data_IF_004142655897
#
_entry.id   IF_004142655897
#
_cell.length_a   1.000
_cell.length_b   1.000
_cell.length_c   1.000
_cell.angle_alpha   90.00
_cell.angle_beta   90.00
_cell.angle_gamma   90.00
#
_symmetry.space_group_name_H-M   'P 1'
#
loop_
_entity.id
_entity.type
_entity.pdbx_description
1 polymer ?
#
# COMPACT_ATOMS: atom_id res chain seq x y z
N UNK A 1 21.62 22.17 24.00
CA UNK A 1 22.36 23.97 22.95
C UNK A 1 20.84 24.08 22.46
N UNK A 2 20.43 25.31 22.71
CA UNK A 2 18.88 25.61 21.66
C UNK A 2 18.51 26.17 20.44
N UNK A 3 18.16 25.76 19.68
CA UNK A 3 18.14 25.82 18.50
C UNK A 3 17.33 27.20 18.69
N UNK A 4 18.38 28.24 17.82
CA UNK A 4 17.73 29.75 17.96
C UNK A 4 17.54 29.66 16.76
N UNK A 5 16.27 29.73 16.04
CA UNK A 5 15.33 30.19 14.96
C UNK A 5 15.23 32.10 14.50
N UNK A 6 15.77 32.13 13.66
CA UNK A 6 16.19 33.69 13.66
C UNK A 6 15.48 33.96 12.71
N UNK A 7 13.98 34.50 12.96
CA UNK A 7 12.87 35.46 12.21
C UNK A 7 13.68 36.23 11.94
N UNK A 8 14.21 36.83 11.03
CA UNK A 8 14.33 37.76 10.41
C UNK A 8 13.00 38.58 9.58
N UNK A 9 12.88 39.21 10.56
CA UNK A 9 11.00 40.10 9.82
C UNK A 9 11.55 41.24 9.47
N UNK A 10 12.86 41.25 8.31
CA UNK A 10 12.87 42.45 7.83
C UNK A 10 12.28 42.95 6.71
N UNK A 11 10.92 43.83 6.94
CA UNK A 11 10.46 44.24 5.40
C UNK A 11 11.30 45.14 4.69
N UNK A 12 11.87 44.45 3.79
CA UNK A 12 12.67 45.26 2.59
C UNK A 12 11.47 45.76 1.92
N UNK A 13 11.71 47.59 1.85
CA UNK A 13 11.24 48.48 1.08
C UNK A 13 11.88 48.28 -0.27
N UNK A 14 11.85 47.12 -0.77
CA UNK A 14 12.13 47.37 -2.43
C UNK A 14 10.89 46.20 -2.81
N UNK A 15 9.94 47.53 -3.75
CA UNK A 15 8.70 46.57 -4.02
C UNK A 15 9.24 45.69 -5.85
N UNK A 16 10.28 45.05 -5.32
CA UNK A 16 10.43 44.18 -6.53
C UNK A 16 9.58 42.58 -6.80
N UNK A 17 8.51 43.13 -7.82
CA UNK A 17 7.20 42.15 -7.67
C UNK A 17 8.07 40.68 -8.60
N UNK A 18 9.80 40.39 -8.40
CA UNK A 18 9.90 38.98 -8.66
C UNK A 18 9.79 38.77 -7.27
N UNK A 19 9.82 38.93 -6.11
CA UNK A 19 9.46 38.36 -5.51
C UNK A 19 8.44 38.06 -4.44
N UNK A 20 7.51 38.46 -5.03
CA UNK A 20 5.79 38.04 -5.28
C UNK A 20 5.62 36.85 -5.35
N UNK A 21 4.60 35.87 -4.49
CA UNK A 21 3.98 34.91 -5.48
C UNK A 21 3.34 34.62 -6.96
N UNK A 22 3.38 33.22 -7.52
CA UNK A 22 2.39 33.58 -8.77
C UNK A 22 1.31 33.92 -8.47
N UNK A 23 0.55 33.99 -7.32
CA UNK A 23 -0.92 34.45 -7.55
C UNK A 23 -0.71 35.70 -7.11
N UNK A 24 0.09 36.64 -6.35
CA UNK A 24 0.12 37.92 -6.11
C UNK A 24 0.50 38.74 -7.47
N UNK A 25 1.57 38.22 -8.28
CA UNK A 25 1.94 38.36 -9.61
C UNK A 25 0.69 38.90 -10.83
N UNK A 26 -0.02 37.25 -10.67
CA UNK A 26 -1.20 37.37 -11.22
C UNK A 26 -1.98 38.21 -11.17
N UNK A 27 -2.76 38.47 -9.40
CA UNK A 27 -3.57 40.07 -9.69
C UNK A 27 -3.07 41.14 -10.18
N UNK A 28 -1.64 41.36 -9.84
CA UNK A 28 -0.85 42.94 -10.42
C UNK A 28 -1.18 42.84 -11.67
N UNK A 29 -1.00 41.44 -12.50
CA UNK A 29 -1.44 41.56 -13.91
C UNK A 29 -2.56 41.92 -14.39
N UNK A 30 -3.85 41.21 -13.86
CA UNK A 30 -4.83 41.68 -14.06
C UNK A 30 -5.61 42.81 -13.29
N UNK A 31 -5.09 43.60 -12.61
CA UNK A 31 -4.96 44.93 -12.19
C UNK A 31 -4.72 45.65 -13.23
N UNK A 32 -3.31 46.13 -13.60
CA UNK A 32 -2.71 46.68 -14.73
C UNK A 32 -3.88 46.59 -15.97
N UNK A 33 -3.77 45.32 -16.40
CA UNK A 33 -4.72 45.13 -17.54
C UNK A 33 -6.21 45.84 -17.47
N UNK A 34 -6.76 45.86 -16.18
CA UNK A 34 -7.99 46.58 -16.34
C UNK A 34 -7.69 48.04 -16.58
N UNK A 35 -6.89 48.61 -16.05
CA UNK A 35 -6.36 49.93 -16.57
C UNK A 35 -5.92 50.25 -17.32
N UNK A 36 -5.18 49.45 -18.30
CA UNK A 36 -5.03 49.84 -19.20
C UNK A 36 -6.08 49.46 -20.70
N UNK A 37 -7.24 48.93 -20.42
CA UNK A 37 -8.38 48.37 -21.10
C UNK A 37 -9.34 49.84 -21.00
N UNK A 38 -9.22 50.60 -19.39
CA UNK A 38 -9.40 51.80 -19.41
C UNK A 38 -8.86 53.05 -19.71
N UNK A 39 -7.93 52.31 -20.43
CA UNK A 39 -7.05 54.08 -20.99
C UNK A 39 -6.02 54.63 -20.29
N UNK A 40 -5.35 54.07 -19.52
CA UNK A 40 -4.45 54.58 -18.67
C UNK A 40 -3.42 54.57 -19.41
N UNK A 41 -2.19 55.32 -19.61
CA UNK A 41 -1.25 55.05 -20.10
C UNK A 41 0.14 54.31 -19.44
N UNK A 42 0.90 53.61 -20.12
CA UNK A 42 1.91 52.72 -19.21
C UNK A 42 2.31 53.26 -18.22
N UNK A 43 2.74 54.88 -18.55
CA UNK A 43 3.72 55.41 -16.86
C UNK A 43 2.29 55.48 -16.07
N UNK A 44 1.45 55.92 -15.97
CA UNK A 44 -0.23 55.96 -14.37
C UNK A 44 -0.18 54.58 -14.04
N UNK A 45 -0.09 53.43 -15.47
CA UNK A 45 -0.35 52.28 -14.82
C UNK A 45 0.60 51.75 -14.06
N UNK A 46 2.01 52.06 -14.71
CA UNK A 46 3.76 51.40 -13.81
C UNK A 46 3.94 52.07 -12.08
N UNK A 47 3.06 53.56 -11.90
CA UNK A 47 3.05 53.99 -10.95
C UNK A 47 1.93 53.75 -10.22
N UNK A 48 0.87 53.61 -10.61
CA UNK A 48 -0.64 53.04 -9.63
C UNK A 48 0.30 51.94 -9.13
N UNK A 49 0.47 50.78 -9.70
CA UNK A 49 0.73 49.43 -9.26
C UNK A 49 2.58 49.38 -8.73
N UNK A 50 3.00 50.61 -8.75
CA UNK A 50 4.66 50.54 -7.76
C UNK A 50 4.96 49.34 -8.95
N UNK A 51 5.02 49.28 -10.06
CA UNK A 51 5.80 47.88 -11.37
C UNK A 51 6.74 49.26 -12.42
N UNK A 52 7.79 48.57 -12.75
CA UNK A 52 8.60 49.21 -13.74
C UNK A 52 7.86 49.56 -14.92
N UNK A 53 8.22 50.45 -16.23
CA UNK A 53 7.52 50.78 -17.28
C UNK A 53 7.25 49.76 -17.87
N UNK A 54 8.74 48.94 -18.05
CA UNK A 54 8.73 47.49 -19.32
C UNK A 54 7.95 46.63 -18.77
N UNK A 55 7.26 46.33 -16.85
CA UNK A 55 6.86 45.15 -16.70
C UNK A 55 5.17 45.53 -17.66
N UNK A 56 4.60 47.00 -17.61
CA UNK A 56 3.13 47.53 -18.14
C UNK A 56 3.49 47.38 -19.19
N UNK A 57 4.50 47.34 -20.22
CA UNK A 57 4.46 47.20 -21.42
C UNK A 57 4.34 45.91 -21.71
N UNK A 58 4.95 45.04 -21.51
CA UNK A 58 5.03 43.41 -21.20
C UNK A 58 3.42 42.80 -21.03
N UNK A 59 3.21 43.85 -20.66
CA UNK A 59 1.57 43.33 -19.60
C UNK A 59 0.64 43.83 -21.16
N UNK A 60 0.85 45.26 -21.54
CA UNK A 60 0.40 45.90 -22.47
C UNK A 60 0.22 44.95 -23.91
N UNK A 61 1.61 44.20 -24.61
CA UNK A 61 1.64 43.33 -25.59
C UNK A 61 0.96 42.11 -24.93
N UNK A 62 1.49 41.37 -24.11
CA UNK A 62 -0.07 40.30 -23.60
C UNK A 62 -0.94 40.26 -23.47
N UNK A 63 -1.87 41.50 -23.07
CA UNK A 63 -3.22 41.84 -23.62
C UNK A 63 -3.97 41.92 -24.98
N UNK A 64 -2.57 42.49 -25.84
CA UNK A 64 -3.22 42.57 -27.27
C UNK A 64 -3.76 41.19 -28.13
N UNK A 65 -2.39 40.25 -27.23
CA UNK A 65 -2.34 38.86 -27.87
C UNK A 65 -3.30 38.01 -27.54
N UNK A 66 -3.31 37.68 -26.15
CA UNK A 66 -3.93 36.82 -25.25
C UNK A 66 -5.68 37.37 -24.16
N UNK A 67 -5.44 38.72 -24.87
CA UNK A 67 -6.55 39.06 -24.35
C UNK A 67 -6.79 39.16 -22.98
N UNK A 68 -7.37 40.01 -21.99
CA UNK A 68 -7.63 39.70 -20.43
C UNK A 68 -7.58 38.33 -19.86
N UNK A 69 -7.72 37.61 -20.58
CA UNK A 69 -8.13 35.72 -19.54
C UNK A 69 -6.22 35.62 -19.87
N UNK A 70 -5.08 36.41 -20.64
CA UNK A 70 -4.04 35.80 -20.65
C UNK A 70 -3.01 36.07 -19.34
N UNK A 71 -3.65 37.48 -18.50
CA UNK A 71 -3.30 37.83 -17.37
C UNK A 71 -2.76 36.97 -16.20
N UNK A 72 -3.43 35.93 -16.54
CA UNK A 72 -4.29 34.48 -15.14
C UNK A 72 -2.51 33.86 -14.35
N UNK A 73 -2.46 33.42 -13.61
CA UNK A 73 -1.77 32.73 -13.24
C UNK A 73 -0.94 32.03 -14.08
N UNK A 74 0.49 31.60 -14.17
CA UNK A 74 1.62 31.01 -15.23
C UNK A 74 2.00 30.10 -14.73
N UNK A 75 1.54 28.70 -14.38
CA UNK A 75 2.64 27.44 -13.55
C UNK A 75 4.23 28.18 -14.09
N UNK A 76 4.92 28.46 -13.33
CA UNK A 76 6.44 28.36 -13.68
C UNK A 76 7.16 27.45 -14.41
N UNK A 77 8.10 27.12 -15.26
CA UNK A 77 8.81 25.76 -15.74
C UNK A 77 8.64 25.27 -17.34
N UNK A 78 9.06 24.38 -17.07
CA UNK A 78 8.64 23.90 -18.49
C UNK A 78 7.65 22.65 -18.06
N UNK A 79 6.51 22.48 -19.38
CA UNK A 79 5.49 21.88 -19.17
C UNK A 79 5.59 20.49 -19.01
N UNK A 80 4.95 19.82 -18.29
CA UNK A 80 5.06 17.87 -18.24
C UNK A 80 5.14 17.61 -19.98
N UNK A 81 6.44 16.51 -19.81
CA UNK A 81 6.25 16.77 -20.98
C UNK A 81 7.04 16.74 -22.34
N UNK A 82 7.23 17.97 -21.92
CA UNK A 82 8.05 18.90 -22.84
C UNK A 82 9.99 18.57 -22.44
N UNK A 83 10.33 18.06 -23.75
CA UNK A 83 11.63 17.74 -23.94
C UNK A 83 11.87 16.70 -23.20
N UNK A 84 11.21 15.76 -22.82
CA UNK A 84 11.42 14.33 -22.77
C UNK A 84 13.07 13.82 -23.64
N UNK A 85 13.70 13.39 -22.72
CA UNK A 85 15.39 12.58 -23.56
C UNK A 85 14.44 11.13 -23.85
N UNK A 86 13.33 10.63 -24.09
CA UNK A 86 13.04 9.34 -24.58
C UNK A 86 11.30 9.77 -25.18
N UNK A 87 11.49 9.35 -26.63
CA UNK A 87 9.78 9.67 -27.49
C UNK A 87 8.87 8.90 -26.88
N UNK A 88 7.66 9.65 -26.91
CA UNK A 88 6.58 8.02 -26.11
C UNK A 88 6.61 6.92 -26.89
N UNK A 89 7.16 6.61 -28.20
CA UNK A 89 7.23 5.40 -28.94
C UNK A 89 7.99 4.18 -27.98
N UNK A 90 9.67 4.99 -27.29
CA UNK A 90 10.12 4.23 -26.34
C UNK A 90 9.81 4.28 -25.37
N UNK A 91 8.96 5.32 -24.43
CA UNK A 91 8.58 5.00 -22.93
C UNK A 91 8.03 4.27 -22.93
N UNK A 92 6.55 3.64 -23.95
CA UNK A 92 5.74 2.91 -24.26
C UNK A 92 6.71 1.51 -23.88
N UNK A 93 7.45 1.06 -25.09
CA UNK A 93 8.53 0.09 -25.07
C UNK A 93 8.79 -0.59 -23.66
N UNK A 94 9.98 0.66 -23.40
CA UNK A 94 10.46 0.06 -21.69
C UNK A 94 9.44 -0.15 -21.07
N UNK A 95 8.12 0.24 -20.91
CA UNK A 95 6.93 0.22 -20.15
C UNK A 95 6.84 -1.37 -20.35
N UNK A 96 6.10 -1.95 -21.31
CA UNK A 96 5.70 -3.09 -21.86
C UNK A 96 6.95 -4.18 -21.46
N UNK A 97 7.89 -3.92 -21.86
CA UNK A 97 9.42 -4.77 -21.71
C UNK A 97 9.18 -4.97 -19.56
N UNK A 98 9.40 -3.91 -19.34
CA UNK A 98 9.14 -4.43 -17.47
C UNK A 98 7.59 -5.03 -17.03
N UNK A 99 6.88 -4.92 -17.97
CA UNK A 99 5.61 -5.44 -17.84
C UNK A 99 5.82 -7.33 -18.04
N UNK A 100 6.52 -7.43 -19.11
CA UNK A 100 6.40 -8.90 -19.76
C UNK A 100 7.67 -9.83 -19.29
N UNK A 101 8.80 -9.23 -18.59
CA UNK A 101 10.19 -9.57 -18.12
C UNK A 101 10.68 -9.50 -17.29
N UNK A 102 11.64 -9.84 -16.57
CA UNK A 102 12.41 -9.59 -15.55
C UNK A 102 14.21 -9.09 -16.07
N UNK A 103 14.61 -8.14 -15.04
CA UNK A 103 16.16 -7.66 -15.69
C UNK A 103 17.21 -8.65 -15.47
N UNK A 104 16.81 -10.04 -14.62
CA UNK A 104 17.79 -11.12 -15.26
C UNK A 104 17.45 -11.64 -16.42
N UNK A 105 16.38 -12.13 -16.67
CA UNK A 105 15.76 -12.97 -17.86
C UNK A 105 16.76 -11.64 -19.49
N UNK A 106 16.85 -11.01 -19.19
CA UNK A 106 16.87 -9.61 -19.96
C UNK A 106 18.69 -9.47 -20.12
N UNK A 107 18.98 -10.38 -18.69
CA UNK A 107 20.44 -9.57 -18.28
C UNK A 107 21.15 -8.15 -18.08
N UNK A 108 20.34 -7.76 -17.27
CA UNK A 108 20.03 -6.33 -17.05
C UNK A 108 20.77 -5.86 -15.84
N UNK A 109 21.00 -6.93 -14.72
CA UNK A 109 21.69 -7.20 -13.45
C UNK A 109 20.93 -8.43 -13.37
N UNK A 110 21.38 -8.41 -11.85
CA UNK A 110 21.31 -9.49 -10.88
C UNK A 110 20.65 -10.08 -10.57
N UNK A 111 19.12 -10.73 -10.35
CA UNK A 111 18.25 -10.74 -9.93
C UNK A 111 16.87 -10.28 -9.98
N UNK A 112 15.82 -10.54 -10.06
CA UNK A 112 14.16 -10.30 -10.87
C UNK A 112 13.86 -9.45 -10.45
N UNK A 113 13.96 -8.29 -9.52
CA UNK A 113 13.46 -6.98 -9.14
C UNK A 113 13.81 -5.76 -10.40
N UNK A 114 13.05 -5.45 -11.05
CA UNK A 114 13.25 -3.85 -11.49
C UNK A 114 13.73 -2.92 -10.01
N UNK A 115 14.88 -2.41 -10.49
CA UNK A 115 15.77 -1.61 -9.94
C UNK A 115 15.56 0.02 -10.45
N UNK A 116 16.17 0.77 -9.94
CA UNK A 116 16.41 2.07 -11.09
C UNK A 116 18.01 1.63 -11.84
N UNK A 117 18.40 0.85 -11.24
CA UNK A 117 19.86 0.68 -12.15
C UNK A 117 19.07 -0.03 -13.14
N UNK A 118 18.50 -1.23 -13.07
CA UNK A 118 18.22 -2.39 -13.81
C UNK A 118 17.50 -1.25 -15.44
N UNK A 119 16.30 -0.54 -14.61
CA UNK A 119 15.51 0.11 -15.66
C UNK A 119 16.52 1.25 -16.60
N UNK A 120 18.08 1.33 -15.75
CA UNK A 120 18.80 2.62 -16.63
C UNK A 120 19.42 1.77 -17.37
N UNK A 121 20.26 0.64 -17.77
CA UNK A 121 20.58 -0.55 -18.20
C UNK A 121 19.43 -0.52 -19.20
N UNK A 122 18.00 -1.03 -19.24
CA UNK A 122 16.89 -1.15 -20.27
C UNK A 122 17.38 -0.14 -21.39
N UNK A 123 16.84 1.38 -20.47
CA UNK A 123 17.28 2.66 -21.16
C UNK A 123 18.01 2.25 -22.42
N UNK A 124 19.22 2.37 -22.08
CA UNK A 124 20.67 2.42 -22.73
C UNK A 124 20.53 1.26 -23.57
N UNK A 125 20.09 -0.31 -23.23
CA UNK A 125 20.19 -1.28 -24.22
C UNK A 125 18.86 -1.14 -25.74
N UNK A 126 17.52 -0.28 -25.15
CA UNK A 126 16.54 -0.12 -26.39
C UNK A 126 16.67 1.16 -26.97
N UNK A 127 17.06 2.61 -26.22
CA UNK A 127 17.27 3.33 -26.75
C UNK A 127 18.06 4.14 -27.24
N UNK A 128 19.50 3.54 -26.55
CA UNK A 128 20.87 4.13 -26.37
C UNK A 128 21.25 5.41 -26.02
N UNK A 129 20.23 5.64 -25.20
CA UNK A 129 20.40 7.38 -24.00
C UNK A 129 20.79 6.87 -23.01
N UNK A 130 21.53 7.35 -22.07
CA UNK A 130 22.26 7.45 -21.21
C UNK A 130 21.45 8.33 -20.15
N UNK A 131 20.46 7.89 -18.90
CA UNK A 131 20.09 8.68 -17.86
C UNK A 131 20.71 8.89 -17.12
N UNK A 132 20.65 9.68 -15.96
CA UNK A 132 20.92 9.71 -14.34
C UNK A 132 19.78 8.73 -13.52
N UNK A 133 20.11 8.15 -12.68
CA UNK A 133 19.50 7.41 -11.82
C UNK A 133 18.00 8.56 -11.43
N UNK A 134 18.20 9.60 -10.89
CA UNK A 134 17.44 10.41 -10.73
C UNK A 134 16.49 11.09 -12.12
N UNK A 135 16.86 10.78 -13.07
CA UNK A 135 16.16 10.76 -14.35
C UNK A 135 15.07 9.58 -14.85
N UNK A 136 15.76 8.57 -14.58
CA UNK A 136 15.24 7.26 -14.09
C UNK A 136 13.80 7.09 -13.50
N UNK A 137 14.21 7.58 -11.81
CA UNK A 137 12.98 7.68 -11.21
C UNK A 137 11.86 9.12 -11.70
N UNK A 138 12.05 9.86 -12.29
CA UNK A 138 11.48 10.91 -12.71
C UNK A 138 10.56 10.00 -13.99
N UNK A 139 11.36 9.68 -14.96
CA UNK A 139 10.36 8.78 -15.96
C UNK A 139 9.51 7.36 -14.86
N UNK A 140 9.83 6.83 -14.25
CA UNK A 140 9.03 5.59 -13.49
C UNK A 140 7.90 6.52 -13.13
N UNK A 141 7.59 7.65 -12.26
CA UNK A 141 6.55 8.47 -11.57
C UNK A 141 5.99 8.87 -12.76
N UNK A 142 6.22 8.96 -14.26
CA UNK A 142 5.14 9.59 -14.74
C UNK A 142 4.87 8.58 -16.09
N UNK A 143 5.39 7.62 -15.77
CA UNK A 143 4.82 6.06 -16.25
C UNK A 143 3.35 4.99 -15.06
N UNK A 144 3.44 6.21 -13.81
CA UNK A 144 2.56 5.68 -12.64
C UNK A 144 3.21 4.43 -11.89
N UNK A 145 4.58 4.39 -12.11
CA UNK A 145 5.54 3.68 -11.46
C UNK A 145 5.85 3.75 -9.80
N UNK A 146 5.27 3.61 -8.96
CA UNK A 146 6.40 3.41 -7.75
C UNK A 146 6.49 2.54 -7.30
N UNK A 147 7.76 2.40 -6.34
CA UNK A 147 8.47 1.48 -5.92
C UNK A 147 7.91 0.64 -4.70
N UNK A 148 7.53 -0.52 -4.78
CA UNK A 148 6.65 -0.98 -4.39
C UNK A 148 7.16 -2.51 -3.03
N UNK A 149 6.97 -2.74 -2.34
CA UNK A 149 7.34 -3.92 -1.69
C UNK A 149 6.98 -5.41 -2.77
N UNK A 150 7.77 -6.23 -2.68
CA UNK A 150 6.93 -6.78 -4.08
C UNK A 150 6.17 -7.82 -3.25
N UNK A 151 5.09 -8.48 -3.41
CA UNK A 151 4.43 -9.33 -3.15
C UNK A 151 5.25 -11.24 -3.31
N UNK A 152 4.43 -11.70 -2.44
CA UNK A 152 5.23 -13.16 -2.09
C UNK A 152 4.37 -14.01 -3.30
N UNK A 153 4.55 -14.22 -4.51
CA UNK A 153 3.75 -15.66 -5.06
C UNK A 153 4.71 -16.49 -5.23
N UNK A 154 3.87 -18.23 -4.51
CA UNK A 154 4.65 -18.84 -4.90
C UNK A 154 4.44 -19.35 -6.29
N UNK A 155 5.72 -20.58 -6.61
CA UNK A 155 5.76 -20.82 -8.32
C UNK A 155 4.80 -21.91 -8.69
N UNK A 156 4.23 -22.54 -7.10
CA UNK A 156 3.71 -23.38 -7.12
C UNK A 156 2.36 -23.27 -7.43
N UNK A 157 1.90 -22.22 -7.29
CA UNK A 157 0.40 -21.60 -7.32
C UNK A 157 0.24 -22.13 -9.03
N UNK A 158 -1.23 -22.54 -9.15
CA UNK A 158 -1.81 -22.17 -10.03
C UNK A 158 -2.74 -21.22 -10.11
N UNK A 159 -2.87 -20.52 -11.23
CA UNK A 159 -3.62 -19.20 -11.15
C UNK A 159 -5.65 -19.66 -11.97
N UNK A 160 -4.96 -20.93 -12.81
CA UNK A 160 -6.64 -21.03 -13.09
C UNK A 160 -7.37 -21.76 -12.10
N UNK A 161 -6.65 -22.19 -10.79
CA UNK A 161 -7.16 -22.91 -9.65
C UNK A 161 -7.94 -21.74 -9.19
N UNK A 162 -6.77 -20.65 -8.52
CA UNK A 162 -8.06 -19.55 -7.89
C UNK A 162 -8.54 -18.97 -8.70
N UNK A 163 -8.70 -19.07 -9.88
CA UNK A 163 -9.84 -18.36 -11.07
C UNK A 163 -10.70 -19.30 -10.60
N UNK A 164 -11.08 -20.15 -10.96
CA UNK A 164 -12.18 -20.97 -10.75
C UNK A 164 -12.49 -20.94 -9.36
N UNK A 165 -11.75 -21.10 -8.16
CA UNK A 165 -12.36 -20.80 -6.97
C UNK A 165 -12.95 -19.78 -6.78
N UNK A 166 -12.38 -18.63 -7.40
CA UNK A 166 -13.15 -17.12 -7.16
C UNK A 166 -14.37 -17.37 -7.72
N UNK A 167 -14.79 -17.74 -9.29
CA UNK A 167 -15.68 -17.53 -10.24
C UNK A 167 -16.81 -18.99 -9.71
N UNK A 168 -16.56 -19.71 -9.12
CA UNK A 168 -17.07 -21.41 -9.23
C UNK A 168 -17.44 -21.77 -8.22
N UNK A 169 -16.05 -22.04 -7.61
CA UNK A 169 -16.36 -22.79 -6.30
C UNK A 169 -17.38 -22.20 -4.79
N UNK A 170 -16.14 -20.58 -4.47
CA UNK A 170 -16.94 -20.14 -3.37
C UNK A 170 -18.44 -19.90 -3.96
N UNK A 171 -19.11 -18.99 -5.18
CA UNK A 171 -20.40 -18.40 -5.19
C UNK A 171 -21.28 -19.92 -4.58
N UNK A 172 -20.68 -21.20 -5.13
CA UNK A 172 -21.28 -22.37 -5.07
C UNK A 172 -21.73 -22.79 -3.35
N UNK A 173 -20.45 -22.55 -2.82
CA UNK A 173 -20.32 -22.34 -0.96
C UNK A 173 -21.23 -21.94 -0.65
N UNK A 174 -20.95 -20.24 -0.89
CA UNK A 174 -21.94 -19.21 -0.36
C UNK A 174 -23.39 -19.54 -0.88
N UNK A 175 -23.99 -19.84 -2.01
CA UNK A 175 -25.03 -20.61 -2.30
C UNK A 175 -25.55 -21.29 -1.62
N UNK A 176 -24.39 -22.61 -1.30
CA UNK A 176 -25.48 -23.41 -0.11
C UNK A 176 -25.50 -23.08 1.29
N UNK A 177 -24.54 -22.30 1.56
CA UNK A 177 -24.55 -21.44 3.47
C UNK A 177 -26.02 -20.95 3.19
N UNK A 178 -26.35 -20.08 1.64
CA UNK A 178 -27.82 -19.30 2.24
C UNK A 178 -28.57 -19.94 2.41
N UNK A 179 -28.64 -21.49 1.84
CA UNK A 179 -29.56 -22.10 2.25
C UNK A 179 -29.74 -23.08 3.29
N UNK A 180 -29.19 -23.38 3.60
CA UNK A 180 -29.17 -24.04 4.86
C UNK A 180 -28.58 -23.22 5.87
N UNK A 181 -28.78 -21.72 5.98
CA UNK A 181 -28.38 -20.67 6.90
C UNK A 181 -27.16 -20.79 7.63
N UNK A 182 -26.02 -21.78 7.21
CA UNK A 182 -24.94 -21.96 7.36
C UNK A 182 -24.06 -20.64 7.72
N UNK A 183 -23.20 -20.65 8.57
CA UNK A 183 -22.02 -19.28 8.70
C UNK A 183 -20.86 -19.80 7.78
N UNK A 184 -20.40 -19.23 7.08
CA UNK A 184 -18.84 -19.08 6.59
C UNK A 184 -17.92 -18.28 7.54
N UNK A 185 -16.83 -18.91 8.17
CA UNK A 185 -15.96 -18.45 8.20
C UNK A 185 -14.35 -18.90 7.51
N UNK A 186 -13.35 -18.00 7.81
CA UNK A 186 -12.53 -18.63 6.72
C UNK A 186 -10.97 -18.62 8.32
N UNK A 187 -10.00 -20.07 8.22
CA UNK A 187 -9.54 -20.19 9.24
C UNK A 187 -8.15 -19.97 8.90
N UNK A 188 -7.05 -19.50 9.60
CA UNK A 188 -5.52 -19.48 9.70
C UNK A 188 -4.84 -20.16 10.68
N UNK A 189 -3.83 -20.40 10.62
CA UNK A 189 -2.92 -20.46 11.86
C UNK A 189 -1.50 -19.41 11.78
N UNK A 190 -0.76 -19.04 12.30
CA UNK A 190 -0.06 -18.20 12.67
C UNK A 190 0.92 -18.61 13.59
N UNK A 191 2.32 -18.01 13.58
CA UNK A 191 3.52 -18.71 14.60
C UNK A 191 4.08 -16.82 14.63
N UNK A 192 4.15 -16.58 15.83
CA UNK A 192 4.71 -15.65 16.50
C UNK A 192 6.08 -16.05 17.55
N UNK A 193 7.51 -15.20 16.71
CA UNK A 193 8.46 -15.58 17.53
C UNK A 193 8.98 -14.26 17.69
N UNK A 194 10.04 -14.58 19.18
CA UNK A 194 10.92 -13.20 19.16
C UNK A 194 11.98 -12.77 18.18
N UNK A 195 12.25 -11.57 18.44
CA UNK A 195 13.53 -11.24 17.30
C UNK A 195 12.84 -10.13 16.40
N UNK A 196 11.34 -10.77 15.88
CA UNK A 196 10.71 -10.39 14.56
C UNK A 196 10.61 -8.43 14.77
N UNK A 197 11.30 -8.06 14.04
CA UNK A 197 11.58 -6.18 13.99
C UNK A 197 10.40 -5.48 12.76
N UNK A 198 9.83 -4.67 12.76
CA UNK A 198 8.96 -3.75 12.19
C UNK A 198 9.27 -2.46 12.40
N UNK A 199 8.99 -1.87 11.32
CA UNK A 199 9.03 0.01 11.01
C UNK A 199 10.57 0.36 10.86
N UNK A 200 10.79 1.57 11.05
CA UNK A 200 11.76 2.43 11.06
C UNK A 200 11.69 3.21 11.75
N UNK A 201 12.85 3.71 12.39
CA UNK A 201 13.33 5.08 13.45
C UNK A 201 14.03 5.92 12.82
N UNK A 202 14.80 6.81 13.33
CA UNK A 202 15.03 8.14 13.04
C UNK A 202 16.53 7.82 14.23
N UNK A 203 17.57 8.15 13.52
CA UNK A 203 19.15 8.21 14.17
C UNK A 203 19.75 9.41 13.59
N UNK A 204 21.09 9.76 14.05
CA UNK A 204 21.73 10.71 13.16
C UNK A 204 22.53 10.16 11.94
N UNK A 205 22.45 10.84 11.34
CA UNK A 205 23.32 10.34 9.94
C UNK A 205 24.54 9.63 10.26
N UNK A 206 24.39 8.88 9.59
CA UNK A 206 25.49 7.70 9.23
C UNK A 206 25.89 6.65 10.66
N UNK A 207 24.15 7.03 11.45
CA UNK A 207 24.39 6.27 12.33
C UNK A 207 23.08 4.97 12.33
N UNK A 208 23.00 4.09 13.06
CA UNK A 208 21.91 3.31 12.80
C UNK A 208 21.06 3.14 14.01
N UNK A 209 19.84 3.24 14.07
CA UNK A 209 18.83 3.34 15.10
C UNK A 209 19.26 1.96 16.05
N UNK A 210 19.64 1.79 17.12
CA UNK A 210 19.74 0.66 17.92
C UNK A 210 18.30 0.19 18.82
N UNK A 211 17.75 -0.80 18.71
CA UNK A 211 16.59 -1.35 19.64
C UNK A 211 17.38 -2.42 20.46
N UNK A 212 17.22 -2.74 21.79
CA UNK A 212 17.33 -3.57 22.38
C UNK A 212 16.16 -4.75 22.51
N UNK A 213 17.09 -5.84 21.74
CA UNK A 213 16.31 -7.44 21.56
C UNK A 213 16.84 -8.39 22.62
N UNK A 214 15.93 -9.12 23.12
CA UNK A 214 16.15 -10.22 23.92
C UNK A 214 16.88 -11.57 23.22
N UNK A 215 17.59 -12.26 23.92
CA UNK A 215 18.68 -13.31 23.58
C UNK A 215 18.07 -14.22 23.64
N UNK A 216 16.68 -14.30 24.12
CA UNK A 216 16.00 -15.58 24.54
C UNK A 216 15.09 -15.98 23.86
N UNK A 217 14.98 -17.23 22.90
CA UNK A 217 14.06 -17.77 21.99
C UNK A 217 12.54 -18.23 22.55
N UNK A 218 11.54 -17.58 22.22
CA UNK A 218 10.20 -18.39 22.84
C UNK A 218 9.10 -18.07 21.30
N UNK A 219 8.20 -18.43 21.27
CA UNK A 219 7.14 -18.37 20.01
C UNK A 219 5.98 -18.91 20.84
N UNK A 220 4.71 -18.39 20.29
CA UNK A 220 3.37 -18.77 20.64
C UNK A 220 2.50 -19.02 19.26
N UNK A 221 1.38 -19.63 18.95
CA UNK A 221 1.14 -19.66 17.74
C UNK A 221 -0.59 -19.70 18.33
N UNK A 222 -1.16 -19.07 16.68
CA UNK A 222 -2.52 -18.22 16.81
C UNK A 222 -2.99 -19.09 16.03
N UNK A 223 -4.28 -20.05 16.84
CA UNK A 223 -5.30 -20.46 15.42
C UNK A 223 -6.47 -19.01 15.25
N UNK A 224 -6.62 -18.68 14.19
CA UNK A 224 -7.30 -17.96 14.10
C UNK A 224 -9.09 -18.14 13.08
N UNK A 225 -10.59 -17.37 13.17
CA UNK A 225 -11.55 -17.88 12.49
C UNK A 225 -11.95 -16.46 12.45
N UNK A 226 -12.17 -16.00 10.96
CA UNK A 226 -13.04 -14.86 11.04
C UNK A 226 -14.40 -14.77 9.64
N UNK A 227 -15.19 -13.94 10.04
CA UNK A 227 -16.46 -13.33 9.44
C UNK A 227 -16.55 -12.50 8.41
N UNK A 228 -17.08 -12.34 6.87
CA UNK A 228 -17.22 -11.27 6.60
C UNK A 228 -18.55 -9.93 7.49
N UNK A 229 -19.18 -11.01 8.37
CA UNK A 229 -20.10 -9.95 9.13
C UNK A 229 -19.07 -9.39 10.21
N UNK A 230 -17.88 -9.54 10.79
CA UNK A 230 -16.63 -8.97 11.68
C UNK A 230 -16.78 -9.99 12.67
N UNK A 231 -17.22 -11.34 12.41
CA UNK A 231 -17.06 -12.63 13.46
C UNK A 231 -15.16 -12.77 13.42
N UNK A 232 -15.05 -12.76 14.91
CA UNK A 232 -13.61 -13.05 14.90
C UNK A 232 -13.34 -13.91 16.32
N UNK A 233 -13.29 -15.22 16.13
CA UNK A 233 -12.66 -16.17 17.09
C UNK A 233 -11.05 -16.51 17.05
N UNK A 234 -10.34 -17.12 18.31
CA UNK A 234 -9.21 -17.35 18.11
C UNK A 234 -8.56 -17.67 19.86
N UNK A 235 -7.51 -18.68 19.43
CA UNK A 235 -7.05 -19.35 20.57
C UNK A 235 -5.25 -18.88 20.73
N UNK A 236 -4.60 -18.79 21.59
CA UNK A 236 -3.11 -18.35 21.41
C UNK A 236 -2.68 -19.57 22.09
N UNK A 237 -2.02 -20.21 22.01
CA UNK A 237 -1.47 -21.67 22.32
C UNK A 237 0.36 -21.67 22.35
N UNK A 238 1.36 -21.92 23.46
CA UNK A 238 2.66 -22.56 23.10
C UNK A 238 2.35 -23.79 22.06
N UNK A 239 3.49 -24.17 21.68
CA UNK A 239 4.15 -25.57 21.18
C UNK A 239 3.76 -25.47 19.79
N UNK A 240 3.53 -26.71 19.20
CA UNK A 240 3.11 -26.77 17.85
C UNK A 240 1.71 -26.89 17.94
N UNK A 241 1.38 -26.24 16.35
CA UNK A 241 -0.31 -26.73 15.69
C UNK A 241 -0.41 -28.50 15.53
N UNK A 242 -1.24 -28.61 16.11
CA UNK A 242 -1.47 -30.17 15.52
C UNK A 242 -2.80 -30.41 15.37
N UNK A 243 -2.81 -31.59 14.64
CA UNK A 243 -4.56 -32.29 14.56
C UNK A 243 -5.67 -32.15 15.74
N UNK A 244 -5.20 -32.14 16.98
CA UNK A 244 -5.77 -31.83 18.27
C UNK A 244 -6.48 -30.98 18.61
N UNK A 245 -4.87 -29.38 18.50
CA UNK A 245 -5.34 -28.19 18.38
C UNK A 245 -6.38 -27.89 17.54
N UNK A 246 -6.14 -28.30 16.09
CA UNK A 246 -7.61 -27.44 15.08
C UNK A 246 -8.70 -28.16 15.77
N UNK A 247 -9.09 -29.91 15.99
CA UNK A 247 -10.10 -29.94 16.87
C UNK A 247 -11.01 -29.26 17.70
N UNK A 248 -9.94 -28.95 18.80
CA UNK A 248 -10.64 -28.16 19.94
C UNK A 248 -10.96 -27.01 19.53
N UNK A 249 -9.91 -26.17 18.76
CA UNK A 249 -10.90 -24.76 18.11
C UNK A 249 -12.09 -25.28 17.29
N UNK A 250 -12.10 -26.36 16.32
CA UNK A 250 -13.65 -26.52 15.56
C UNK A 250 -14.48 -26.65 16.64
N UNK A 251 -14.33 -27.09 17.73
CA UNK A 251 -15.52 -27.90 18.75
C UNK A 251 -15.69 -26.04 19.22
N UNK A 252 -14.74 -25.62 19.71
CA UNK A 252 -15.13 -24.02 20.13
C UNK A 252 -16.06 -23.22 19.09
N UNK A 253 -15.75 -23.24 17.83
CA UNK A 253 -16.41 -22.71 17.00
C UNK A 253 -18.09 -22.86 16.93
N UNK A 254 -18.17 -24.82 17.05
CA UNK A 254 -19.23 -25.24 17.20
C UNK A 254 -19.86 -24.64 18.28
N UNK A 255 -19.32 -24.86 19.58
CA UNK A 255 -19.68 -24.22 20.89
C UNK A 255 -20.33 -22.75 20.62
N UNK A 256 -19.74 -21.36 19.70
CA UNK A 256 -19.89 -20.37 19.90
C UNK A 256 -21.17 -20.40 18.87
N UNK A 257 -21.64 -20.95 17.96
CA UNK A 257 -22.63 -21.03 17.09
C UNK A 257 -23.64 -22.30 16.83
N UNK A 258 -24.46 -22.37 18.11
CA UNK A 258 -24.84 -23.53 18.49
C UNK A 258 -25.86 -23.75 17.33
N UNK A 259 -26.89 -22.90 17.18
CA UNK A 259 -28.02 -22.49 16.30
C UNK A 259 -27.15 -22.51 14.98
N UNK A 260 -26.12 -23.11 14.52
CA UNK A 260 -26.14 -22.31 12.94
C UNK A 260 -24.93 -23.98 12.51
N UNK A 261 -25.07 -24.21 11.25
CA UNK A 261 -24.18 -24.82 10.56
C UNK A 261 -22.92 -24.53 9.93
N UNK A 262 -21.74 -24.74 10.64
CA UNK A 262 -20.23 -23.78 9.89
C UNK A 262 -19.68 -24.18 8.41
N UNK A 263 -19.73 -23.46 7.69
CA UNK A 263 -19.02 -23.88 6.31
C UNK A 263 -17.20 -22.98 6.90
N UNK A 264 -16.24 -24.00 7.12
CA UNK A 264 -15.45 -23.45 7.73
C UNK A 264 -14.30 -23.54 6.31
N UNK A 265 -13.55 -22.46 5.84
CA UNK A 265 -12.55 -22.69 5.14
C UNK A 265 -11.53 -22.57 5.47
N UNK A 266 -10.62 -23.69 4.97
CA UNK A 266 -8.55 -23.48 5.68
C UNK A 266 -8.18 -23.59 4.21
N UNK A 267 -6.69 -23.60 4.66
CA UNK A 267 -5.83 -23.74 3.64
C UNK A 267 -5.71 -25.56 3.21
N UNK A 268 -5.00 -25.81 2.62
CA UNK A 268 -4.78 -27.24 2.39
C UNK A 268 -3.51 -28.34 3.17
N UNK A 269 -3.31 -27.67 4.23
CA UNK A 269 -2.22 -28.06 4.75
C UNK A 269 -2.82 -29.20 5.48
N UNK A 270 -1.65 -30.21 5.84
CA UNK A 270 -2.14 -31.96 6.28
C UNK A 270 -2.57 -31.79 7.09
N UNK A 271 -2.35 -31.32 8.15
CA UNK A 271 -3.09 -31.01 9.21
C UNK A 271 -4.91 -31.67 8.95
N UNK A 272 -5.71 -30.51 8.01
CA UNK A 272 -7.07 -30.46 8.08
C UNK A 272 -7.57 -31.31 7.45
N UNK A 273 -6.59 -32.44 7.00
CA UNK A 273 -6.76 -33.77 6.00
C UNK A 273 -6.35 -34.68 6.72
N UNK A 274 -5.95 -35.10 7.96
CA UNK A 274 -4.79 -36.15 8.57
C UNK A 274 -6.80 -37.15 8.98
N UNK A 275 -6.15 -38.38 9.70
CA UNK A 275 -7.25 -39.47 9.81
C UNK A 275 -8.04 -39.08 10.74
N UNK A 276 -7.45 -38.63 11.80
CA UNK A 276 -7.87 -38.01 13.01
C UNK A 276 -9.35 -37.12 12.49
N UNK A 277 -8.77 -35.64 11.54
CA UNK A 277 -9.96 -34.68 11.34
C UNK A 277 -10.79 -35.33 10.70
N UNK A 278 -10.06 -36.28 9.82
CA UNK A 278 -11.64 -36.92 9.15
C UNK A 278 -12.72 -37.50 9.81
N UNK A 279 -12.42 -38.57 10.67
CA UNK A 279 -12.69 -39.14 11.76
C UNK A 279 -13.79 -38.55 12.70
N UNK A 280 -13.30 -37.19 13.17
CA UNK A 280 -13.62 -36.03 14.28
C UNK A 280 -15.03 -35.74 13.38
N UNK A 281 -14.79 -35.18 11.84
CA UNK A 281 -16.14 -34.62 11.25
C UNK A 281 -17.27 -35.56 10.75
N UNK A 282 -17.19 -37.04 11.42
CA UNK A 282 -18.17 -37.77 11.11
C UNK A 282 -19.09 -37.76 12.51
N UNK A 283 -18.66 -37.52 13.43
CA UNK A 283 -19.07 -37.57 14.64
C UNK A 283 -19.78 -35.46 14.86
N UNK A 284 -19.21 -34.88 13.59
CA UNK A 284 -19.70 -33.63 14.05
C UNK A 284 -19.99 -32.57 12.47
N UNK A 285 -21.67 -32.79 12.35
CA UNK A 285 -21.88 -32.66 10.96
C UNK A 285 -22.19 -31.49 10.81
N UNK A 286 -22.19 -30.09 12.06
CA UNK A 286 -22.40 -28.84 11.92
C UNK A 286 -21.63 -28.35 11.58
N UNK A 287 -19.89 -29.13 11.46
CA UNK A 287 -18.89 -28.13 10.71
C UNK A 287 -18.42 -28.83 9.68
N UNK A 288 -18.56 -28.21 8.54
CA UNK A 288 -18.23 -28.18 7.12
C UNK A 288 -16.72 -27.90 6.56
N UNK A 289 -15.70 -28.66 6.64
CA UNK A 289 -14.11 -28.04 5.59
C UNK A 289 -14.51 -28.24 4.80
N UNK A 290 -13.80 -26.67 4.05
CA UNK A 290 -13.73 -26.78 2.78
C UNK A 290 -11.99 -25.88 2.34
N UNK A 291 -11.84 -26.15 1.03
CA UNK A 291 -10.18 -25.97 1.03
C UNK A 291 -9.94 -25.26 0.14
N UNK A 292 -9.37 -23.96 -0.01
CA UNK A 292 -8.67 -23.21 -0.30
C UNK A 292 -7.83 -23.60 -1.56
N UNK A 293 -7.56 -23.10 -2.72
CA UNK A 293 -6.35 -23.27 -3.34
C UNK A 293 -5.50 -23.49 -3.29
N UNK A 294 -4.77 -24.49 -3.30
CA UNK A 294 -2.75 -24.52 -2.98
C UNK A 294 -2.24 -23.56 -3.33
N UNK A 295 -1.46 -23.45 -2.73
CA UNK A 295 -0.09 -22.16 -2.52
C UNK A 295 -1.00 -20.60 -2.69
N UNK A 296 -2.07 -20.53 -2.21
CA UNK A 296 -2.97 -18.92 -2.29
C UNK A 296 -3.05 -18.41 -0.90
N UNK A 297 -2.47 -17.99 -0.50
CA UNK A 297 -2.47 -17.28 1.09
C UNK A 297 -3.55 -15.91 0.63
N UNK A 298 -3.01 -15.40 -0.21
CA UNK A 298 -3.53 -13.96 -0.50
C UNK A 298 -5.28 -13.87 -0.68
N UNK A 299 -5.92 -15.16 -1.35
CA UNK A 299 -7.44 -14.82 -0.75
C UNK A 299 -7.86 -15.40 0.44
N UNK A 300 -6.93 -15.76 1.20
CA UNK A 300 -7.23 -15.88 2.62
C UNK A 300 -7.84 -14.54 3.64
N UNK A 301 -9.11 -13.82 3.66
CA UNK A 301 -8.83 -13.12 5.09
C UNK A 301 -7.97 -12.91 5.93
N UNK A 302 -7.96 -13.38 6.71
CA UNK A 302 -7.28 -14.12 7.71
C UNK A 302 -5.68 -13.66 7.82
N UNK A 303 -5.50 -13.98 7.00
CA UNK A 303 -3.81 -13.47 6.20
C UNK A 303 -3.65 -12.15 6.71
N UNK A 304 -4.98 -11.15 6.61
CA UNK A 304 -5.21 -9.85 7.11
C UNK A 304 -4.76 -9.71 8.32
N UNK A 305 -5.73 -10.61 9.03
CA UNK A 305 -5.51 -10.70 10.51
C UNK A 305 -3.90 -10.98 11.07
N UNK A 306 -3.43 -11.89 10.49
CA UNK A 306 -2.07 -12.71 10.94
C UNK A 306 -1.23 -11.58 10.82
N UNK A 307 -1.10 -10.78 8.96
CA UNK A 307 0.25 -9.49 9.27
C UNK A 307 -0.79 -8.60 9.82
N UNK A 308 -1.83 -8.18 10.19
CA UNK A 308 -1.36 -7.13 11.58
C UNK A 308 -1.34 -7.41 12.40
N UNK A 309 -1.17 -8.62 13.51
CA UNK A 309 -0.96 -9.17 14.55
C UNK A 309 0.47 -9.15 14.49
N UNK A 310 1.26 -9.57 13.37
CA UNK A 310 2.76 -9.72 12.88
C UNK A 310 3.11 -8.18 13.13
N UNK A 311 2.66 -7.15 12.67
CA UNK A 311 3.32 -5.82 12.44
C UNK A 311 3.12 -5.34 13.83
N UNK A 312 2.27 -5.58 14.88
CA UNK A 312 1.84 -5.14 16.05
C UNK A 312 2.99 -5.43 16.96
N UNK A 313 2.92 -7.33 17.23
CA UNK A 313 3.92 -7.65 18.18
C UNK A 313 5.50 -7.65 18.06
N UNK A 314 5.46 -7.23 16.30
CA UNK A 314 6.87 -6.72 16.02
C UNK A 314 7.63 -5.55 16.31
N UNK A 315 6.53 -4.38 16.59
CA UNK A 315 6.58 -3.21 17.08
C UNK A 315 7.08 -3.37 18.35
N UNK A 316 6.55 -4.04 18.89
CA UNK A 316 6.37 -3.77 20.73
C UNK A 316 7.31 -4.44 21.48
N UNK A 317 7.66 -5.76 20.69
CA UNK A 317 9.24 -6.29 21.22
C UNK A 317 9.29 -7.30 22.37
N UNK A 318 8.48 -8.32 22.56
CA UNK A 318 7.96 -8.72 23.81
C UNK A 318 9.36 -9.65 24.84
N UNK A 319 9.60 -9.49 25.61
CA UNK A 319 11.12 -10.09 25.93
C UNK A 319 10.78 -11.41 26.95
N UNK A 320 9.58 -11.62 27.49
CA UNK A 320 8.88 -13.11 27.95
C UNK A 320 8.06 -13.70 26.84
N UNK A 321 7.81 -14.92 27.22
CA UNK A 321 7.00 -15.89 26.59
C UNK A 321 5.73 -15.60 27.15
N UNK A 322 5.41 -15.07 28.52
CA UNK A 322 3.93 -14.54 28.68
C UNK A 322 3.71 -13.22 28.28
N UNK A 323 4.70 -12.02 28.34
CA UNK A 323 4.72 -10.94 27.55
C UNK A 323 4.34 -11.13 25.99
N UNK A 324 4.75 -11.81 25.42
CA UNK A 324 4.24 -12.10 23.94
C UNK A 324 2.91 -12.72 24.13
N UNK A 325 2.38 -13.62 24.61
CA UNK A 325 1.15 -14.17 24.88
C UNK A 325 0.14 -13.53 25.26
N UNK A 326 0.31 -12.42 26.75
CA UNK A 326 -0.51 -11.81 26.89
C UNK A 326 -1.34 -10.40 25.87
N UNK A 327 0.12 -10.12 25.26
CA UNK A 327 0.33 -8.91 24.31
C UNK A 327 -0.58 -9.34 22.61
N UNK A 328 -0.26 -10.71 22.44
CA UNK A 328 -0.96 -10.57 21.60
C UNK A 328 -2.30 -11.08 21.77
N UNK A 329 -2.99 -11.71 22.88
CA UNK A 329 -4.46 -11.86 23.44
C UNK A 329 -4.78 -10.34 23.63
N UNK A 330 -4.65 -9.45 23.90
CA UNK A 330 -4.84 -8.57 24.20
C UNK A 330 -4.63 -7.56 23.03
N UNK A 331 -4.32 -8.04 22.01
CA UNK A 331 -4.16 -7.16 20.82
C UNK A 331 -5.56 -8.02 20.19
N UNK A 332 -5.26 -8.99 19.79
CA UNK A 332 -6.91 -9.90 19.05
C UNK A 332 -8.31 -9.08 19.72
N UNK A 333 -8.37 -8.98 21.20
CA UNK A 333 -9.63 -8.71 21.38
C UNK A 333 -10.18 -7.83 21.58
N UNK A 334 -8.96 -6.82 21.25
CA UNK A 334 -8.71 -5.16 20.36
C UNK A 334 -9.79 -5.27 18.80
N UNK A 335 -9.74 -6.22 18.59
CA UNK A 335 -9.90 -6.37 16.89
C UNK A 335 -11.95 -5.99 17.13
N UNK A 336 -12.39 -5.00 16.43
CA UNK A 336 -13.96 -5.05 16.46
C UNK A 336 -14.44 -5.24 15.20
N UNK A 337 -15.69 -5.43 14.92
CA UNK A 337 -16.50 -6.00 14.04
C UNK A 337 -16.26 -5.10 12.88
N UNK A 338 -15.90 -3.70 12.79
CA UNK A 338 -15.48 -3.08 12.00
C UNK A 338 -14.21 -3.32 11.40
N UNK A 339 -13.26 -3.63 12.04
CA UNK A 339 -12.13 -4.18 11.83
C UNK A 339 -11.79 -5.06 10.85
N UNK A 340 -12.56 -6.54 11.58
CA UNK A 340 -12.78 -7.15 10.91
C UNK A 340 -13.50 -7.63 9.75
N UNK A 341 -14.59 -6.82 9.72
CA UNK A 341 -14.91 -6.45 8.20
C UNK A 341 -14.22 -5.59 7.43
N UNK A 342 -13.71 -4.84 7.28
CA UNK A 342 -12.36 -4.31 6.56
C UNK A 342 -11.43 -4.87 5.95
N UNK A 343 -10.89 -6.38 6.20
CA UNK A 343 -10.12 -7.29 6.25
C UNK A 343 -10.61 -7.93 4.30
N UNK A 344 -12.34 -8.12 4.85
CA UNK A 344 -13.17 -8.09 3.20
C UNK A 344 -13.27 -7.38 2.04
N UNK A 345 -12.58 -5.99 2.64
CA UNK A 345 -12.71 -5.05 1.72
C UNK A 345 -11.58 -4.85 0.79
N UNK A 346 -10.11 -5.88 0.99
CA UNK A 346 -9.02 -5.85 0.29
C UNK A 346 -9.39 -6.70 -0.99
N UNK A 347 -8.87 -5.84 -2.42
CA UNK A 347 -9.05 -6.23 -3.24
C UNK A 347 -9.02 -7.74 -3.63
N UNK A 348 -7.79 -8.49 -3.08
CA UNK A 348 -8.12 -9.67 -3.78
C UNK A 348 -9.23 -10.40 -2.83
N UNK A 349 -9.77 -9.74 -1.42
CA UNK A 349 -10.57 -10.64 -0.91
C UNK A 349 -11.90 -10.57 -1.02
N UNK A 350 -12.44 -9.52 -1.73
CA UNK A 350 -14.02 -9.14 -2.31
C UNK A 350 -14.90 -9.64 -2.48
N UNK A 351 -14.38 -10.93 -3.67
CA UNK A 351 -15.16 -12.40 -3.43
C UNK A 351 -15.74 -13.03 -2.37
N UNK A 352 -15.11 -12.38 -1.41
CA UNK A 352 -15.91 -13.37 -0.24
C UNK A 352 -16.71 -12.31 0.94
N UNK A 353 -17.38 -10.80 0.43
CA UNK A 353 -17.90 -10.12 1.04
C UNK A 353 -19.45 -10.22 0.59
#
# INVERSE_FOLDING_TARGET
MPWRGRYHGGVSESGDGRNLSGSAQAVLRQRGARLLMAGRTHAEVAEALAVGLRTVAGWSARLRVSGPEGMGERRRGRRAGEQMALSEAQQAQIVQTMAGSNPDQLELGEGVLWSRAAVKALIVRVCGVALSRQTVGRYLRCWGLTAKKPAKRWAEQDPARVAAWIERDYPAIQARAAREGAKILWADEMGLRTGQTAGTSYAPVGQRAVTPLTGKRFSVNVISAVGNDGTLLFDVFAGYGDEIVFMDFCDKLIAHHPDRKIFLIVDNHSIHKSAAVRLWREDHPELELFFLPPYAPEINPDEYLNNDVHAHVARKRPSTLTELTDMTIAYLSTRTTAIVTNYFQAPLIRYAQ
#
